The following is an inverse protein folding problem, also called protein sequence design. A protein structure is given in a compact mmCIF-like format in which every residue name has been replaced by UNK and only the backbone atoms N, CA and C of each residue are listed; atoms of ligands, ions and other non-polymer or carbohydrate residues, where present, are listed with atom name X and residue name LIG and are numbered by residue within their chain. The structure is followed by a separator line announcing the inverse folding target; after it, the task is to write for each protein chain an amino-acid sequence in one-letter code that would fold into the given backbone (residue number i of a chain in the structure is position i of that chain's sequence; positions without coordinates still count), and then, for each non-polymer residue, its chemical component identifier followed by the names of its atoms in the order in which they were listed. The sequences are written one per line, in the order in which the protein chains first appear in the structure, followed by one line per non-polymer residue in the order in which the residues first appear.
data_IF_997445986056
#
_entry.id   IF_997445986056
#
_cell.length_a   1.000
_cell.length_b   1.000
_cell.length_c   1.000
_cell.angle_alpha   90.00
_cell.angle_beta   90.00
_cell.angle_gamma   90.00
#
_symmetry.space_group_name_H-M   'P 1'
#
loop_
_entity.id
_entity.type
_entity.pdbx_description
1 polymer ?
#
# COMPACT_ATOMS: atom_id res chain seq x y z
N UNK A 1 0.98 18.07 1.46
CA UNK A 1 1.51 16.51 0.77
C UNK A 1 0.34 16.03 0.79
N UNK A 2 -0.02 14.64 0.27
CA UNK A 2 -0.61 13.72 1.15
C UNK A 2 -0.34 11.92 0.17
N UNK A 3 -0.91 10.94 0.83
CA UNK A 3 -1.50 9.68 0.56
C UNK A 3 -2.64 9.63 0.38
N UNK A 4 -2.80 8.44 -0.79
CA UNK A 4 -4.15 7.82 -1.22
C UNK A 4 -3.93 6.40 -1.18
N UNK A 5 -4.81 5.65 -0.58
CA UNK A 5 -5.17 4.48 -0.84
C UNK A 5 -6.05 3.89 -1.41
N UNK A 6 -6.29 2.97 -1.60
CA UNK A 6 -7.77 2.37 -2.66
C UNK A 6 -7.94 1.28 -1.30
N UNK A 7 -9.30 1.43 -0.93
CA UNK A 7 -10.30 0.87 0.26
C UNK A 7 -9.98 -0.74 0.08
N UNK A 8 -9.70 -1.43 -1.27
CA UNK A 8 -9.89 -2.45 -1.20
C UNK A 8 -8.08 -3.10 -1.71
N UNK A 9 -7.44 -2.38 -1.54
CA UNK A 9 -6.40 -3.00 -1.63
C UNK A 9 -5.49 -3.44 -0.46
N UNK A 10 -4.58 -4.54 -0.79
CA UNK A 10 -4.11 -5.53 0.78
C UNK A 10 -2.55 -5.30 0.57
N UNK A 11 -1.77 -4.92 0.96
CA UNK A 11 -0.59 -4.78 1.29
C UNK A 11 0.05 -5.30 2.33
N UNK A 12 1.13 -6.64 2.21
CA UNK A 12 1.90 -7.14 3.04
C UNK A 12 3.70 -7.77 2.81
N UNK A 13 4.00 -7.67 3.42
CA UNK A 13 5.76 -8.10 3.16
C UNK A 13 6.77 -7.37 4.30
N UNK A 14 7.85 -7.99 4.34
CA UNK A 14 8.56 -7.52 5.64
C UNK A 14 9.26 -6.15 4.49
N UNK A 15 9.93 -5.23 5.90
CA UNK A 15 10.14 -3.96 5.06
C UNK A 15 9.27 -3.06 4.37
N UNK A 16 7.83 -3.19 4.44
CA UNK A 16 7.15 -1.92 3.54
C UNK A 16 7.08 -0.95 4.21
N UNK A 17 6.62 -1.00 5.93
CA UNK A 17 7.09 0.65 6.12
C UNK A 17 7.80 1.28 5.89
N UNK A 18 9.65 0.91 5.94
CA UNK A 18 10.45 1.27 4.92
C UNK A 18 10.39 2.44 3.66
N UNK A 19 9.64 1.42 3.12
CA UNK A 19 8.97 2.29 1.61
C UNK A 19 7.68 3.06 1.87
N UNK A 20 6.95 2.94 2.31
CA UNK A 20 5.99 4.11 3.21
C UNK A 20 6.71 5.55 3.46
N UNK A 21 7.91 5.00 4.47
CA UNK A 21 8.12 6.44 5.38
C UNK A 21 9.09 6.99 4.22
N UNK A 22 9.53 6.11 3.04
CA UNK A 22 10.61 6.65 1.96
C UNK A 22 9.26 7.35 1.46
N UNK A 23 8.67 6.84 1.10
CA UNK A 23 7.81 7.92 0.07
C UNK A 23 6.81 9.36 0.51
N UNK A 24 6.64 9.11 1.72
CA UNK A 24 6.16 10.45 2.53
C UNK A 24 7.22 11.58 2.41
N UNK A 25 8.67 10.73 2.88
CA UNK A 25 9.56 11.83 2.41
C UNK A 25 9.96 12.86 1.23
N UNK A 26 9.49 11.53 0.06
CA UNK A 26 9.57 12.24 -0.96
C UNK A 26 8.64 13.07 -1.64
N UNK A 27 7.66 12.94 -1.10
CA UNK A 27 5.95 13.74 -1.03
C UNK A 27 6.94 14.95 -0.74
N UNK A 28 6.72 14.91 0.56
CA UNK A 28 7.32 16.47 1.37
C UNK A 28 8.43 17.29 0.67
N UNK A 29 9.45 16.38 -0.09
CA UNK A 29 10.64 16.91 -1.03
C UNK A 29 10.02 17.47 -2.32
N UNK A 30 8.62 17.27 -2.81
CA UNK A 30 8.20 17.89 -4.02
C UNK A 30 8.08 16.51 -5.16
N UNK A 31 8.04 15.43 -5.17
CA UNK A 31 8.00 14.46 -5.67
C UNK A 31 6.83 13.28 -5.25
N UNK A 32 6.52 13.35 -6.24
CA UNK A 32 5.04 12.23 -6.65
C UNK A 32 6.24 10.58 -6.33
N UNK A 33 5.17 9.55 -5.22
CA UNK A 33 6.05 8.47 -5.12
C UNK A 33 4.50 7.25 -5.71
N UNK A 34 4.92 6.39 -6.44
CA UNK A 34 3.93 5.17 -7.02
C UNK A 34 4.76 3.96 -6.75
N UNK A 35 3.85 2.60 -6.48
CA UNK A 35 4.13 1.38 -6.44
C UNK A 35 3.91 0.36 -7.38
N UNK A 36 4.70 -0.04 -8.34
CA UNK A 36 4.24 -0.74 -9.35
C UNK A 36 4.75 -2.26 -8.92
N UNK A 37 3.74 -3.35 -9.66
CA UNK A 37 4.00 -4.76 -8.88
C UNK A 37 3.70 -5.33 -10.43
N UNK A 38 4.58 -6.80 -10.11
CA UNK A 38 4.05 -7.44 -11.11
C UNK A 38 2.71 -8.21 -10.93
N UNK A 39 2.42 -8.48 -12.32
CA UNK A 39 0.80 -9.22 -13.04
C UNK A 39 0.89 -9.70 -13.76
N UNK A 40 0.13 -10.74 -14.07
CA UNK A 40 -0.26 -11.50 -14.81
C UNK A 40 -1.24 -11.24 -15.58
N UNK A 41 -2.19 -9.92 -15.52
CA UNK A 41 -3.08 -9.47 -16.19
C UNK A 41 -3.33 -8.10 -16.37
N UNK A 42 -1.74 -7.62 -16.74
CA UNK A 42 -1.40 -5.95 -16.62
C UNK A 42 -2.62 -5.02 -17.02
N UNK A 43 -3.26 -5.69 -18.23
CA UNK A 43 -4.60 -4.91 -18.96
C UNK A 43 -5.55 -3.95 -17.99
N UNK A 44 -5.86 -4.62 -17.13
CA UNK A 44 -6.60 -3.83 -15.71
C UNK A 44 -6.60 -3.23 -15.26
N UNK A 45 -5.28 -2.40 -14.83
CA UNK A 45 -4.79 -1.72 -14.47
C UNK A 45 -3.98 -0.49 -14.89
N UNK A 46 -3.04 0.08 -14.50
CA UNK A 46 -2.38 0.94 -14.77
C UNK A 46 -1.39 0.78 -14.84
N UNK A 47 -0.17 0.87 -16.03
CA UNK A 47 0.94 0.03 -16.66
C UNK A 47 1.64 1.02 -16.76
N UNK A 48 2.61 0.50 -15.81
CA UNK A 48 4.51 1.65 -16.10
C UNK A 48 5.29 0.43 -17.46
N UNK A 49 5.74 1.56 -17.82
CA UNK A 49 6.73 1.37 -18.72
C UNK A 49 8.11 1.60 -17.99
N UNK A 50 9.25 0.62 -17.97
CA UNK A 50 10.30 0.76 -17.78
C UNK A 50 11.73 1.02 -18.72
N UNK A 51 12.37 2.18 -18.93
CA UNK A 51 13.78 1.94 -19.90
C UNK A 51 15.07 0.78 -19.34
N UNK A 52 15.13 0.57 -19.85
CA UNK A 52 16.87 -0.56 -19.82
C UNK A 52 17.20 -0.47 -18.33
N UNK A 53 17.24 1.29 -17.87
CA UNK A 53 18.05 1.03 -16.64
C UNK A 53 16.90 1.00 -15.67
N UNK A 54 15.79 0.21 -15.99
CA UNK A 54 14.95 0.24 -14.66
C UNK A 54 14.21 1.73 -14.31
N UNK A 55 14.64 2.77 -15.02
CA UNK A 55 13.40 4.43 -14.90
C UNK A 55 12.07 4.25 -15.42
N UNK A 56 11.02 4.37 -15.03
CA UNK A 56 9.91 4.78 -15.78
C UNK A 56 9.88 5.46 -16.37
N UNK A 57 9.24 5.34 -17.71
CA UNK A 57 9.12 5.93 -18.86
C UNK A 57 8.04 6.42 -19.63
N UNK A 58 6.80 5.30 -19.50
CA UNK A 58 5.41 5.64 -19.72
C UNK A 58 4.37 5.03 -18.28
N UNK A 59 3.46 5.99 -18.22
CA UNK A 59 2.42 4.82 -18.11
C UNK A 59 0.79 5.00 -18.43
N UNK A 60 -0.01 3.87 -18.11
CA UNK A 60 -1.24 4.26 -19.14
C UNK A 60 -1.93 3.27 -18.94
N UNK A 61 -3.02 3.71 -18.97
CA UNK A 61 -4.29 3.17 -17.85
C UNK A 61 -5.30 2.42 -18.57
N UNK A 62 -5.44 1.62 -18.32
CA UNK A 62 -5.89 -0.30 -18.75
C UNK A 62 -5.68 -0.41 -20.21
N UNK A 63 -4.62 -0.07 -20.71
CA UNK A 63 -4.44 -0.40 -21.86
C UNK A 63 -4.24 -1.77 -22.79
N UNK A 64 -4.50 -1.97 -24.13
CA UNK A 64 -4.96 -2.73 -24.66
C UNK A 64 -4.48 -3.77 -25.29
N UNK A 65 -2.69 -3.14 -25.05
CA UNK A 65 -1.84 -3.99 -25.73
C UNK A 65 -0.94 -3.04 -24.62
N UNK A 66 -0.50 -4.04 -23.44
CA UNK A 66 0.30 -3.22 -22.17
C UNK A 66 2.03 -3.29 -22.75
N UNK A 67 2.85 -2.78 -22.25
CA UNK A 67 4.23 -2.47 -22.61
C UNK A 67 5.02 -3.09 -21.59
N UNK A 68 4.28 -3.51 -20.70
CA UNK A 68 5.17 -4.48 -19.46
C UNK A 68 3.83 -5.01 -18.72
N UNK A 69 4.24 -5.72 -18.18
CA UNK A 69 3.50 -6.95 -17.02
C UNK A 69 3.71 -5.95 -14.84
N UNK A 70 3.68 -4.34 -15.55
CA UNK A 70 3.74 -4.01 -13.99
C UNK A 70 2.87 -3.11 -14.00
N UNK A 71 1.93 -3.64 -12.73
CA UNK A 71 0.68 -2.53 -12.95
C UNK A 71 1.18 -1.59 -11.65
N UNK A 72 0.71 -0.33 -11.77
CA UNK A 72 0.54 0.23 -10.67
C UNK A 72 -0.35 0.22 -9.60
N UNK A 73 -0.09 0.04 -8.17
CA UNK A 73 -1.08 -0.56 -7.43
C UNK A 73 -1.88 0.82 -7.11
N UNK A 74 -3.02 0.56 -6.19
CA UNK A 74 -3.65 1.31 -5.72
C UNK A 74 -2.98 2.16 -4.03
N UNK A 75 -1.42 2.36 -4.32
CA UNK A 75 -1.42 3.23 -3.64
C UNK A 75 -0.54 4.41 -3.96
N UNK A 76 -0.58 5.77 -3.50
CA UNK A 76 -0.02 6.66 -3.81
C UNK A 76 0.00 8.04 -2.79
N UNK A 77 1.61 8.65 -2.83
CA UNK A 77 1.94 9.62 -2.38
C UNK A 77 2.13 10.60 -3.13
N UNK A 78 1.46 11.97 -2.94
CA UNK A 78 1.73 12.99 -3.45
C UNK A 78 2.09 13.93 -2.91
N UNK A 79 3.05 14.86 -3.45
CA UNK A 79 3.43 16.43 -3.14
C UNK A 79 2.39 17.87 -3.09
N UNK A 80 2.67 18.64 -2.10
CA UNK A 80 1.61 19.77 -1.94
C UNK A 80 0.58 19.98 -3.08
N UNK A 81 1.20 19.87 -4.30
CA UNK A 81 0.32 20.55 -5.41
C UNK A 81 -0.65 19.60 -6.56
N UNK A 82 -0.79 18.43 -5.77
CA UNK A 82 -1.40 17.50 -6.01
C UNK A 82 -2.72 18.13 -6.44
N UNK A 83 -3.45 18.65 -5.64
CA UNK A 83 -4.80 19.03 -6.01
C UNK A 83 -5.17 20.16 -6.73
N UNK A 84 -3.95 20.84 -7.28
CA UNK A 84 -4.24 21.46 -8.14
C UNK A 84 -3.50 21.25 -9.78
N UNK A 85 -3.43 20.20 -9.44
CA UNK A 85 -2.93 18.95 -10.47
C UNK A 85 -4.12 17.87 -10.43
N UNK A 86 -5.18 17.63 -9.81
CA UNK A 86 -5.90 17.25 -10.17
C UNK A 86 -7.31 17.56 -10.77
N UNK A 87 -7.66 19.11 -10.56
CA UNK A 87 -8.60 20.14 -10.85
C UNK A 87 -7.94 20.08 -12.70
N UNK A 88 -6.81 19.88 -13.15
CA UNK A 88 -5.99 19.59 -14.66
C UNK A 88 -7.52 18.51 -15.24
N UNK A 89 -7.06 17.42 -14.69
CA UNK A 89 -7.16 15.92 -15.08
C UNK A 89 -8.50 16.20 -15.89
N UNK A 90 -8.71 15.90 -17.63
CA UNK A 90 -10.08 16.18 -17.88
C UNK A 90 -11.01 14.38 -17.76
N UNK A 91 -12.03 14.22 -18.19
CA UNK A 91 -12.98 13.01 -18.01
C UNK A 91 -12.10 12.05 -19.37
N UNK A 92 -11.66 10.84 -18.74
CA UNK A 92 -11.08 9.94 -20.08
C UNK A 92 -12.07 9.75 -20.67
N UNK A 93 -12.07 8.60 -21.48
CA UNK A 93 -12.99 7.52 -22.75
C UNK A 93 -14.39 7.61 -21.79
N UNK A 94 -13.87 6.84 -20.67
CA UNK A 94 -14.47 6.64 -20.10
C UNK A 94 -15.71 7.03 -18.92
N UNK A 95 -15.64 8.42 -19.00
CA UNK A 95 -16.03 9.13 -18.38
C UNK A 95 -15.37 9.75 -16.74
N UNK A 96 -14.33 9.14 -16.40
CA UNK A 96 -13.46 9.07 -15.00
C UNK A 96 -12.27 9.94 -15.06
N UNK A 97 -12.04 10.67 -13.66
CA UNK A 97 -10.99 11.23 -13.52
C UNK A 97 -9.89 10.40 -13.43
N UNK A 98 -9.06 10.10 -13.98
CA UNK A 98 -8.14 8.87 -13.95
C UNK A 98 -6.62 9.21 -13.25
N UNK A 99 -6.40 8.67 -12.04
CA UNK A 99 -5.11 9.05 -11.72
C UNK A 99 -4.12 8.40 -12.45
N UNK A 100 -4.18 7.38 -13.67
CA UNK A 100 -2.96 7.83 -14.29
C UNK A 100 -2.48 8.77 -15.20
N UNK A 101 -3.77 9.21 -15.61
CA UNK A 101 -3.28 11.06 -15.79
C UNK A 101 -2.53 12.14 -14.76
N UNK A 102 -3.34 11.80 -13.81
CA UNK A 102 -2.10 12.54 -12.98
C UNK A 102 -0.77 11.97 -12.84
N UNK A 103 -0.91 10.64 -12.51
CA UNK A 103 0.79 10.36 -12.23
C UNK A 103 1.56 10.67 -13.60
N UNK A 104 0.94 10.57 -15.18
CA UNK A 104 1.20 11.16 -16.13
C UNK A 104 2.17 12.57 -16.00
N UNK A 105 1.37 13.04 -15.45
CA UNK A 105 1.74 14.67 -15.40
C UNK A 105 3.10 14.74 -14.53
N UNK A 106 3.10 13.79 -13.32
CA UNK A 106 4.74 13.86 -12.79
C UNK A 106 5.51 13.18 -13.04
N UNK A 107 5.41 11.93 -14.18
CA UNK A 107 6.02 11.56 -15.13
C UNK A 107 6.69 12.78 -16.16
N UNK A 108 6.29 13.33 -16.66
CA UNK A 108 6.62 14.29 -17.69
C UNK A 108 7.30 15.02 -17.01
N UNK A 109 7.21 15.85 -15.62
CA UNK A 109 8.30 16.94 -14.80
C UNK A 109 9.15 16.12 -14.33
N UNK A 110 9.34 14.69 -14.83
CA UNK A 110 10.57 14.22 -13.97
C UNK A 110 10.78 14.09 -12.22
N UNK A 111 9.32 14.44 -11.73
CA UNK A 111 9.19 14.13 -10.57
C UNK A 111 8.13 12.78 -9.81
N UNK A 112 8.02 12.15 -10.72
CA UNK A 112 7.37 10.58 -10.66
C UNK A 112 8.86 9.43 -10.02
N UNK A 113 8.29 9.10 -8.93
CA UNK A 113 9.01 7.98 -8.42
C UNK A 113 8.27 6.91 -8.35
N UNK A 114 8.87 5.48 -8.83
CA UNK A 114 8.35 4.23 -9.11
C UNK A 114 8.67 3.34 -8.58
N UNK A 115 8.26 2.92 -7.47
CA UNK A 115 8.79 2.14 -6.48
C UNK A 115 8.23 0.33 -7.01
N UNK A 116 9.52 -0.54 -7.11
CA UNK A 116 9.36 -1.47 -7.80
C UNK A 116 9.02 -2.62 -6.57
N UNK A 117 7.86 -3.50 -5.98
CA UNK A 117 7.58 -3.90 -5.28
C UNK A 117 7.69 -5.48 -5.51
N UNK A 118 8.82 -6.17 -5.11
CA UNK A 118 9.71 -7.32 -5.59
C UNK A 118 8.40 -8.58 -4.93
N UNK A 119 9.20 -9.61 -5.51
CA UNK A 119 8.19 -10.93 -5.16
C UNK A 119 8.09 -11.42 -3.30
N UNK A 120 8.51 -10.76 -2.75
CA UNK A 120 8.91 -10.49 -1.07
C UNK A 120 7.40 -10.51 -0.59
N UNK A 121 6.80 -9.39 -1.23
CA UNK A 121 5.50 -8.86 -1.19
C UNK A 121 4.37 -9.35 -1.51
N UNK A 122 3.36 -9.23 -1.22
CA UNK A 122 1.60 -9.22 -1.83
C UNK A 122 1.08 -7.78 -1.88
N UNK A 123 0.99 -7.91 -3.04
CA UNK A 123 -0.21 -7.02 -3.30
C UNK A 123 -1.55 -7.75 -3.44
N UNK A 124 -2.60 -7.36 -3.23
CA UNK A 124 -3.92 -7.91 -3.54
C UNK A 124 -5.17 -7.15 -3.76
N UNK A 125 -5.90 -7.04 -5.20
CA UNK A 125 -7.23 -6.55 -5.11
C UNK A 125 -8.19 -7.00 -5.00
N UNK A 126 -8.88 -6.47 -3.86
CA UNK A 126 -10.32 -7.60 -3.82
C UNK A 126 -11.67 -7.12 -4.38
N UNK A 127 -11.31 -6.54 -5.69
CA UNK A 127 -12.40 -5.84 -6.61
C UNK A 127 -13.40 -6.96 -7.37
N UNK A 128 -13.03 -8.56 -6.81
CA UNK A 128 -13.57 -10.07 -7.55
C UNK A 128 -14.40 -10.51 -6.50
N UNK A 129 -15.18 -11.32 -6.35
CA UNK A 129 -15.45 -12.26 -5.46
C UNK A 129 -14.44 -13.49 -5.41
N UNK A 130 -13.44 -13.84 -6.78
CA UNK A 130 -12.56 -14.48 -6.36
C UNK A 130 -11.28 -13.97 -5.75
N UNK A 131 -10.97 -13.12 -6.38
CA UNK A 131 -10.04 -12.24 -5.66
C UNK A 131 -9.63 -12.04 -4.12
N UNK A 132 -11.37 -12.07 -4.11
CA UNK A 132 -11.58 -11.92 -2.10
C UNK A 132 -11.38 -12.71 -1.59
N UNK A 133 -12.22 -13.90 -1.88
CA UNK A 133 -11.35 -15.06 -1.60
C UNK A 133 -10.09 -16.00 -1.35
N UNK A 134 -9.65 -15.80 -3.13
CA UNK A 134 -7.88 -15.97 -2.52
C UNK A 134 -7.35 -14.54 -1.37
N UNK A 135 -7.48 -13.61 -1.53
CA UNK A 135 -6.96 -12.82 -0.37
C UNK A 135 -7.04 -13.04 1.21
N UNK A 136 -8.69 -13.35 1.32
CA UNK A 136 -8.77 -14.29 2.78
C UNK A 136 -8.25 -15.20 2.84
N UNK A 137 -7.76 -16.37 1.85
CA UNK A 137 -6.91 -17.32 2.12
C UNK A 137 -5.61 -17.15 2.34
N UNK A 138 -4.73 -16.01 1.62
CA UNK A 138 -3.66 -15.80 2.02
C UNK A 138 -3.25 -15.24 3.42
N UNK A 139 -4.19 -14.26 3.88
CA UNK A 139 -4.44 -13.63 5.09
C UNK A 139 -4.49 -15.05 6.33
N UNK A 140 -5.31 -15.70 5.84
CA UNK A 140 -5.45 -16.74 6.68
C UNK A 140 -4.11 -17.74 7.02
N UNK A 141 -3.75 -18.11 5.70
CA UNK A 141 -2.73 -18.87 5.68
C UNK A 141 -1.11 -18.37 6.77
N UNK A 142 -0.90 -16.99 6.30
CA UNK A 142 -0.05 -16.07 6.97
C UNK A 142 -0.70 -16.22 8.70
N UNK A 143 -1.59 -15.83 8.81
CA UNK A 143 -1.67 -15.72 10.31
C UNK A 143 -1.56 -16.70 10.75
N UNK A 144 -2.19 -17.99 10.35
CA UNK A 144 -1.94 -19.64 10.77
C UNK A 144 -0.80 -20.41 10.56
N UNK A 145 0.28 -19.61 10.27
CA UNK A 145 1.59 -19.87 10.26
C UNK A 145 2.75 -18.80 10.32
N UNK A 146 2.05 -17.84 11.26
CA UNK A 146 2.83 -16.63 11.85
C UNK A 146 2.52 -16.74 13.84
N UNK A 147 1.18 -17.40 13.88
CA UNK A 147 0.62 -17.33 15.31
C UNK A 147 0.31 -15.76 15.21
N UNK A 148 0.15 -15.01 14.09
CA UNK A 148 0.09 -13.25 14.56
C UNK A 148 -0.75 -12.91 13.71
N UNK A 149 -1.92 -11.97 14.31
CA UNK A 149 -2.95 -11.62 13.38
C UNK A 149 -2.37 -10.34 11.95
N UNK A 150 -2.72 -10.21 11.09
CA UNK A 150 -2.22 -9.22 9.91
C UNK A 150 -2.68 -7.62 10.09
N UNK A 151 -2.29 -6.95 10.13
CA UNK A 151 -3.06 -5.01 10.48
C UNK A 151 -3.69 -5.37 11.48
N UNK A 152 -3.50 -5.36 12.37
CA UNK A 152 -3.83 -4.76 14.10
C UNK A 152 -3.38 -3.04 13.84
N UNK A 153 -4.40 -2.58 13.95
CA UNK A 153 -4.69 -1.12 14.43
C UNK A 153 -3.97 -0.54 15.61
N UNK A 154 -4.31 -1.14 16.79
CA UNK A 154 -4.29 -0.81 18.15
C UNK A 154 -2.87 -1.44 18.26
N UNK A 155 -2.18 -2.11 17.97
CA UNK A 155 -0.69 -2.91 17.74
C UNK A 155 0.37 -1.50 17.61
N UNK A 156 -0.40 -1.28 16.04
CA UNK A 156 0.23 -0.53 14.94
C UNK A 156 0.31 1.01 16.00
N UNK A 157 -1.00 1.20 16.46
CA UNK A 157 -1.15 2.47 16.97
C UNK A 157 -0.19 2.58 18.69
N UNK A 158 0.17 1.39 19.18
CA UNK A 158 0.93 1.31 20.32
C UNK A 158 2.76 1.27 20.37
N UNK A 159 2.47 0.70 19.15
CA UNK A 159 3.89 0.37 18.37
C UNK A 159 4.55 1.97 17.96
N UNK A 160 3.69 2.94 17.56
CA UNK A 160 3.84 3.93 16.73
C UNK A 160 4.10 5.26 18.85
N UNK A 161 3.26 4.86 19.75
CA UNK A 161 3.69 5.43 20.47
C UNK A 161 2.00 6.64 20.73
N UNK A 162 1.39 6.42 19.75
CA UNK A 162 -0.04 6.82 19.51
C UNK A 162 -1.12 6.53 20.42
N UNK A 163 -0.85 5.25 21.25
CA UNK A 163 -1.29 5.19 22.52
C UNK A 163 -0.80 4.46 23.49
N UNK A 164 -0.77 4.21 25.02
CA UNK A 164 0.01 3.79 25.80
C UNK A 164 -0.75 2.44 25.99
N UNK A 165 0.25 1.93 26.86
CA UNK A 165 -0.14 0.05 27.47
C UNK A 165 -1.54 0.08 28.05
N UNK A 166 -2.26 0.99 28.73
CA UNK A 166 -3.30 1.17 29.36
C UNK A 166 -4.66 1.50 28.70
N UNK A 167 -4.23 2.02 27.31
CA UNK A 167 -5.39 1.93 26.19
C UNK A 167 -5.37 0.70 25.59
N UNK A 168 -3.99 0.37 25.50
CA UNK A 168 -4.30 -0.78 24.74
C UNK A 168 -4.90 -2.21 25.26
N UNK A 169 -4.65 -2.29 26.68
CA UNK A 169 -5.49 -3.48 27.83
C UNK A 169 -6.68 -3.25 27.43
N UNK A 170 -7.19 -1.70 27.46
CA UNK A 170 -9.06 -1.37 27.27
C UNK A 170 -9.47 -2.08 26.18
N UNK A 171 -8.70 -1.91 24.92
CA UNK A 171 -9.29 -1.94 23.76
C UNK A 171 -8.90 -3.66 24.02
N UNK A 172 -8.16 -4.73 23.93
CA UNK A 172 -7.81 -6.15 24.37
C UNK A 172 -9.21 -6.91 25.34
N UNK A 173 -9.46 -5.84 26.41
CA UNK A 173 -10.64 -5.88 27.17
C UNK A 173 -11.73 -5.92 26.55
N UNK A 174 -12.03 -4.64 25.59
CA UNK A 174 -13.43 -5.09 24.41
C UNK A 174 -13.61 -6.27 23.73
N UNK A 175 -12.57 -6.22 23.41
CA UNK A 175 -12.81 -7.90 22.42
C UNK A 175 -12.75 -8.78 23.25
N UNK A 176 -12.35 -9.29 24.89
CA UNK A 176 -12.91 -9.98 25.47
C UNK A 176 -11.62 -11.57 25.28
N UNK A 177 -12.58 -12.02 25.03
CA UNK A 177 -11.75 -13.41 24.92
C UNK A 177 -11.49 -13.97 23.05
N UNK A 178 -11.92 -13.83 22.65
CA UNK A 178 -11.69 -13.40 21.16
C UNK A 178 -10.19 -13.56 20.81
N UNK A 179 -10.33 -14.46 19.07
CA UNK A 179 -8.53 -14.68 19.10
C UNK A 179 -7.79 -13.35 19.09
N UNK A 180 -8.82 -11.66 18.56
CA UNK A 180 -7.86 -10.90 18.58
C UNK A 180 -7.86 -10.07 19.69
N UNK A 181 -8.46 -9.96 21.24
CA UNK A 181 -8.43 -9.74 22.48
C UNK A 181 -7.23 -10.59 23.15
N UNK A 182 -7.02 -11.68 22.84
CA UNK A 182 -6.30 -12.40 23.14
C UNK A 182 -4.95 -11.72 22.85
N UNK A 183 -4.52 -11.73 21.41
CA UNK A 183 -3.61 -11.03 20.92
C UNK A 183 -2.83 -10.05 21.38
N UNK A 184 -4.24 -8.70 21.52
CA UNK A 184 -3.52 -7.94 21.67
C UNK A 184 -3.12 -7.46 23.76
N UNK A 185 -3.67 -8.79 24.24
CA UNK A 185 -3.34 -8.85 25.68
C UNK A 185 -1.58 -9.18 25.34
N UNK A 186 -0.97 -10.37 24.70
CA UNK A 186 0.07 -10.96 24.51
C UNK A 186 0.90 -9.71 24.21
N UNK A 187 0.47 -8.72 23.37
CA UNK A 187 1.19 -7.64 22.69
C UNK A 187 1.07 -6.76 24.17
N UNK A 188 0.33 -6.39 24.66
CA UNK A 188 0.78 -5.49 26.30
C UNK A 188 1.58 -6.29 27.22
N UNK A 189 1.71 -7.46 27.17
CA UNK A 189 2.59 -7.91 28.07
C UNK A 189 3.29 -7.84 27.73
N UNK A 190 4.15 -8.05 26.78
CA UNK A 190 5.28 -7.71 26.02
C UNK A 190 5.87 -9.22 25.60
N UNK A 191 4.97 -10.29 25.46
CA UNK A 191 5.49 -11.57 25.34
C UNK A 191 5.34 -11.40 23.29
N UNK A 192 5.32 -10.73 22.59
CA UNK A 192 5.23 -10.00 21.55
C UNK A 192 6.55 -9.31 20.77
N UNK A 193 7.54 -9.45 20.16
CA UNK A 193 8.86 -8.35 19.83
C UNK A 193 8.61 -8.29 18.09
N UNK A 194 7.95 -7.75 18.13
CA UNK A 194 7.29 -6.96 16.94
C UNK A 194 8.44 -5.67 15.95
N UNK A 195 9.34 -5.32 16.97
CA UNK A 195 10.15 -4.05 16.60
C UNK A 195 11.47 -4.66 17.32
N UNK A 196 12.35 -5.13 16.67
CA UNK A 196 13.87 -4.78 17.50
C UNK A 196 14.10 -3.05 18.39
N UNK A 197 13.73 -3.84 19.71
CA UNK A 197 14.07 -2.63 20.43
C UNK A 197 15.53 -2.38 20.35
N UNK A 198 16.09 -1.35 19.67
CA UNK A 198 17.28 -0.44 20.15
C UNK A 198 17.41 -1.01 21.48
N UNK A 199 18.40 -1.54 21.55
CA UNK A 199 18.85 -1.34 23.44
C UNK A 199 20.09 -0.47 23.31
#
# INVERSE_FOLDING_TARGET
PCALVLGDNIFYGNGLSRHLTRAARNAESGRATVFGYHVDDPERFGVVEFDRGGRAVSIEEKPARPKSSYAVTGLYFYPGDVAVKAHKVQPSARGELEITTLNQMYLEEGTLSVVTLGRGYAWLDTGTMESLHEAAEFVRAVEHSQDLPVSVPEEIAWENGWIDTARLEEAAAAYGKSVYGRHLKKVAAGEIVNSPREY
#
